data_IF_440213107655
#
_entry.id   IF_440213107655
#
_cell.length_a   1.000
_cell.length_b   1.000
_cell.length_c   1.000
_cell.angle_alpha   90.00
_cell.angle_beta   90.00
_cell.angle_gamma   90.00
#
_symmetry.space_group_name_H-M   'P 1'
#
loop_
_entity.id
_entity.type
_entity.pdbx_description
1 polymer ?
#
# COMPACT_ATOMS: atom_id res chain seq x y z
N UNK A 1 37.29 5.55 38.90
CA UNK A 1 38.31 5.96 39.37
C UNK A 1 38.92 7.40 39.42
N UNK A 2 38.60 7.78 38.28
CA UNK A 2 38.70 9.78 38.34
C UNK A 2 38.01 10.57 39.85
N UNK A 3 37.34 9.94 40.55
CA UNK A 3 36.40 10.40 41.52
C UNK A 3 37.45 10.11 42.93
N UNK A 4 38.00 9.09 43.05
CA UNK A 4 38.58 7.98 44.19
C UNK A 4 39.97 8.83 43.94
N UNK A 5 40.32 9.20 42.77
CA UNK A 5 42.43 9.54 43.10
C UNK A 5 41.63 11.49 42.98
N UNK A 6 40.69 11.71 42.75
CA UNK A 6 40.52 13.45 42.75
C UNK A 6 41.29 14.10 44.55
N UNK A 7 41.59 15.40 43.59
CA UNK A 7 42.25 16.18 45.18
C UNK A 7 41.00 16.41 46.53
N UNK A 8 39.58 15.83 46.29
CA UNK A 8 38.85 15.99 46.81
C UNK A 8 38.86 15.26 48.66
N UNK A 9 38.42 15.99 49.64
CA UNK A 9 38.31 15.22 50.44
C UNK A 9 37.59 14.19 50.81
N UNK A 10 38.21 13.56 51.60
CA UNK A 10 37.71 11.63 51.57
C UNK A 10 36.59 11.72 51.56
N UNK A 11 35.40 12.48 52.42
CA UNK A 11 34.10 12.27 52.54
C UNK A 11 33.53 13.08 51.47
N UNK A 12 34.02 13.78 50.91
CA UNK A 12 33.76 13.98 49.51
C UNK A 12 33.71 13.02 48.29
N UNK A 13 34.71 12.42 48.51
CA UNK A 13 35.00 11.08 47.38
C UNK A 13 34.04 10.04 47.68
N UNK A 14 34.00 9.21 48.93
CA UNK A 14 32.48 8.49 49.18
C UNK A 14 31.30 9.46 49.01
N UNK A 15 30.80 10.28 49.14
CA UNK A 15 29.52 11.22 48.78
C UNK A 15 29.40 11.26 46.84
N UNK A 16 30.41 12.13 46.60
CA UNK A 16 30.05 11.80 45.16
C UNK A 16 30.40 10.34 44.01
N UNK A 17 30.62 9.21 45.30
CA UNK A 17 30.85 8.10 44.75
C UNK A 17 29.14 7.40 44.70
N UNK A 18 28.65 7.98 45.68
CA UNK A 18 27.12 7.64 46.06
C UNK A 18 26.35 8.22 45.33
N UNK A 19 26.60 9.29 45.44
CA UNK A 19 25.58 10.62 44.57
C UNK A 19 25.55 10.43 43.19
N UNK A 20 26.77 10.54 42.42
CA UNK A 20 27.05 9.72 40.89
C UNK A 20 27.41 8.77 40.43
N UNK A 21 28.12 8.43 40.73
CA UNK A 21 28.60 6.97 40.17
C UNK A 21 27.57 5.83 40.26
N UNK A 22 27.12 5.46 41.11
CA UNK A 22 26.20 4.42 41.80
C UNK A 22 24.77 4.82 41.05
N UNK A 23 24.12 6.00 41.29
CA UNK A 23 23.37 6.05 40.03
C UNK A 23 23.32 6.01 38.52
N UNK A 24 24.88 6.23 38.06
CA UNK A 24 24.93 6.41 36.87
C UNK A 24 25.14 5.04 35.88
N UNK A 25 25.36 3.88 37.04
CA UNK A 25 25.42 3.19 36.80
C UNK A 25 24.35 2.16 36.76
N UNK A 26 23.06 2.35 37.40
CA UNK A 26 22.15 1.33 38.17
C UNK A 26 21.48 0.98 36.67
N UNK A 27 20.97 1.91 35.70
CA UNK A 27 20.51 1.43 33.99
C UNK A 27 21.27 0.12 33.55
N UNK A 28 22.64 0.44 33.45
CA UNK A 28 23.47 -0.81 33.36
C UNK A 28 23.48 -1.96 34.04
N UNK A 29 23.87 -1.79 34.99
CA UNK A 29 23.17 -3.43 36.07
C UNK A 29 22.21 -3.94 35.80
N UNK A 30 20.37 -2.77 35.90
CA UNK A 30 19.20 -3.19 35.74
C UNK A 30 19.11 -3.90 34.38
N UNK A 31 19.67 -3.54 33.10
CA UNK A 31 19.31 -3.93 31.79
C UNK A 31 20.59 -4.92 31.12
N UNK A 32 21.14 -6.01 32.22
CA UNK A 32 22.02 -6.65 32.18
C UNK A 32 23.17 -6.52 31.27
N UNK A 33 23.43 -5.17 30.71
CA UNK A 33 24.85 -5.04 29.26
C UNK A 33 26.47 -5.70 30.06
N UNK A 34 26.28 -5.51 31.13
CA UNK A 34 27.09 -6.55 31.56
C UNK A 34 27.34 -7.62 32.66
N UNK A 35 28.15 -8.73 32.72
CA UNK A 35 27.84 -9.74 33.20
C UNK A 35 27.61 -9.49 34.71
N UNK A 36 27.70 -10.48 35.68
CA UNK A 36 27.88 -10.46 37.05
C UNK A 36 29.35 -10.04 37.77
N UNK A 37 30.31 -11.24 36.88
CA UNK A 37 31.20 -11.05 36.77
C UNK A 37 32.18 -9.86 36.53
N UNK A 38 31.44 -8.90 36.05
CA UNK A 38 32.10 -7.74 35.74
C UNK A 38 31.73 -6.58 36.33
N UNK A 39 30.66 -6.97 36.84
CA UNK A 39 30.26 -6.00 38.27
C UNK A 39 31.02 -5.89 39.24
N UNK A 40 31.18 -7.41 39.25
CA UNK A 40 32.13 -7.96 40.95
C UNK A 40 33.51 -7.27 40.60
N UNK A 41 33.90 -7.44 39.57
CA UNK A 41 35.32 -6.84 39.06
C UNK A 41 35.32 -5.12 39.57
N UNK A 42 34.33 -4.50 39.33
CA UNK A 42 33.92 -3.08 39.53
C UNK A 42 34.06 -3.17 40.92
N UNK A 43 33.38 -3.62 42.02
CA UNK A 43 33.41 -3.79 42.98
C UNK A 43 34.41 -4.34 44.25
N UNK A 44 34.99 -5.01 42.94
CA UNK A 44 36.60 -5.26 44.20
C UNK A 44 37.57 -4.28 43.72
N UNK A 45 37.32 -3.48 42.55
CA UNK A 45 38.54 -2.22 42.43
C UNK A 45 37.90 -1.19 43.26
N UNK A 46 36.83 -0.85 42.96
CA UNK A 46 36.15 0.67 44.36
C UNK A 46 36.12 0.40 45.41
N UNK A 47 35.69 -1.48 46.07
CA UNK A 47 36.25 -1.59 47.47
C UNK A 47 37.39 -1.50 47.83
N UNK A 48 38.89 -1.99 47.18
CA UNK A 48 40.39 -1.11 47.30
C UNK A 48 40.58 0.50 47.30
N UNK A 49 39.84 1.12 46.70
CA UNK A 49 40.10 2.22 46.77
C UNK A 49 39.31 2.98 48.14
N UNK A 50 38.18 2.52 48.30
CA UNK A 50 37.18 2.89 49.22
C UNK A 50 38.21 2.65 50.64
N UNK A 51 38.74 1.43 50.62
CA UNK A 51 39.91 1.24 51.74
C UNK A 51 40.69 2.41 51.88
N UNK A 52 41.30 2.52 50.57
CA UNK A 52 42.64 3.30 50.95
C UNK A 52 41.99 4.90 51.74
N UNK A 53 40.63 5.49 50.95
CA UNK A 53 40.31 6.67 50.81
C UNK A 53 39.64 6.99 52.47
N UNK A 54 39.49 5.93 52.88
CA UNK A 54 39.25 5.59 54.61
C UNK A 54 40.29 5.46 55.64
N UNK A 55 41.33 4.98 55.25
CA UNK A 55 42.63 5.00 55.59
C UNK A 55 42.53 3.77 56.48
N UNK A 56 42.06 3.02 55.67
CA UNK A 56 41.80 1.20 56.57
C UNK A 56 42.51 0.58 56.12
N UNK A 57 43.25 -0.87 56.67
CA UNK A 57 43.48 -1.52 55.82
C UNK A 57 42.45 -2.76 55.20
N UNK A 58 43.29 -3.21 54.42
CA UNK A 58 42.22 -4.37 53.57
C UNK A 58 41.82 -5.21 54.03
N UNK A 59 42.38 -5.43 55.57
CA UNK A 59 42.06 -6.57 56.22
C UNK A 59 40.41 -6.22 57.21
N UNK A 60 40.44 -4.33 56.93
CA UNK A 60 39.23 -4.32 57.63
C UNK A 60 37.75 -4.92 56.91
N UNK A 61 36.72 -4.93 57.66
CA UNK A 61 35.38 -6.27 57.91
C UNK A 61 34.97 -5.47 56.71
N UNK A 62 34.61 -5.89 55.87
CA UNK A 62 33.38 -5.14 54.68
C UNK A 62 32.06 -4.73 54.60
N UNK A 63 31.63 -5.57 55.48
CA UNK A 63 30.07 -5.03 56.35
C UNK A 63 30.09 -3.99 56.72
N UNK A 64 31.15 -3.47 57.06
CA UNK A 64 31.20 -1.77 57.75
C UNK A 64 31.02 -0.92 56.23
N UNK A 65 31.76 -1.31 55.14
CA UNK A 65 31.56 -0.35 54.02
C UNK A 65 29.85 -0.71 53.60
N UNK A 66 29.49 -1.60 53.46
CA UNK A 66 28.27 -2.03 52.99
C UNK A 66 26.86 -2.19 53.73
N UNK A 67 27.02 -2.27 54.90
CA UNK A 67 26.38 -2.07 56.34
C UNK A 67 25.23 -0.32 56.38
N UNK A 68 24.26 -0.80 57.06
CA UNK A 68 23.29 0.21 57.06
C UNK A 68 23.72 1.75 57.77
N UNK A 69 23.97 3.10 57.12
CA UNK A 69 24.14 3.97 57.88
C UNK A 69 23.84 4.28 59.56
N UNK A 70 22.02 4.18 59.58
CA UNK A 70 21.48 3.66 60.63
C UNK A 70 22.53 3.25 62.04
N UNK A 71 23.20 2.20 61.44
CA UNK A 71 23.75 1.29 62.64
C UNK A 71 25.34 1.76 62.51
N UNK A 72 25.47 3.22 62.02
CA UNK A 72 27.50 3.46 61.82
C UNK A 72 27.76 3.11 60.65
N UNK A 73 27.50 2.14 59.85
CA UNK A 73 28.59 2.15 58.63
C UNK A 73 28.51 2.93 57.39
N UNK A 74 28.61 2.29 56.43
CA UNK A 74 29.17 3.69 55.31
C UNK A 74 28.06 3.64 54.93
N UNK A 75 27.20 2.55 54.38
CA UNK A 75 25.87 2.47 53.51
C UNK A 75 26.07 2.43 51.68
N UNK A 76 27.41 2.10 51.13
CA UNK A 76 27.73 1.91 49.93
C UNK A 76 27.21 0.63 49.11
N UNK A 77 26.22 1.07 48.19
CA UNK A 77 26.27 0.17 47.61
C UNK A 77 27.11 -0.70 46.39
N UNK A 78 26.36 -2.06 46.73
CA UNK A 78 27.74 -3.12 46.07
C UNK A 78 26.99 -3.09 44.76
N UNK A 79 27.31 -2.97 43.25
CA UNK A 79 26.85 -3.33 41.67
C UNK A 79 26.83 -4.52 41.85
N UNK A 80 27.26 -5.50 42.24
CA UNK A 80 27.05 -6.60 41.62
C UNK A 80 25.32 -7.41 41.95
N UNK A 81 24.81 -7.06 43.66
CA UNK A 81 24.15 -7.71 44.19
C UNK A 81 22.18 -7.32 43.74
N UNK A 82 22.24 -6.28 42.43
CA UNK A 82 20.55 -5.88 42.05
C UNK A 82 20.89 -6.39 40.40
N UNK A 83 20.40 -8.44 40.69
CA UNK A 83 20.28 -8.44 39.07
C UNK A 83 18.61 -7.91 39.06
N UNK A 84 18.50 -7.74 37.57
CA UNK A 84 17.11 -7.18 37.42
C UNK A 84 16.36 -8.49 37.33
N UNK A 85 15.52 -8.56 37.65
CA UNK A 85 14.18 -9.44 37.91
C UNK A 85 13.40 -9.46 36.61
N UNK A 86 12.73 -10.70 35.67
CA UNK A 86 12.23 -11.09 34.89
C UNK A 86 10.99 -9.20 35.15
N UNK A 87 10.93 -8.92 36.34
CA UNK A 87 9.32 -8.10 36.03
C UNK A 87 9.99 -6.64 35.83
N UNK A 88 11.05 -6.08 36.36
CA UNK A 88 12.19 -4.71 36.10
C UNK A 88 12.17 -5.17 34.15
N UNK A 89 12.53 -5.98 34.04
CA UNK A 89 12.54 -6.09 32.42
C UNK A 89 11.08 -5.97 31.68
N UNK A 90 10.40 -6.92 31.95
CA UNK A 90 8.99 -6.54 31.82
C UNK A 90 8.39 -5.16 31.83
N UNK A 91 8.68 -4.40 32.97
CA UNK A 91 8.18 -3.02 33.67
C UNK A 91 8.89 -1.88 32.22
N UNK A 92 10.08 -2.45 32.28
CA UNK A 92 11.14 -1.80 31.59
C UNK A 92 10.75 -1.81 29.43
N UNK A 93 10.47 -2.49 29.58
CA UNK A 93 9.90 -3.12 27.96
C UNK A 93 8.75 -2.58 27.85
N UNK A 94 7.51 -2.88 28.79
CA UNK A 94 6.20 -1.98 28.57
C UNK A 94 6.23 -0.54 28.53
N UNK A 95 7.56 0.16 28.92
CA UNK A 95 7.13 1.35 28.73
C UNK A 95 7.15 2.03 30.14
N UNK A 96 7.22 1.26 31.51
CA UNK A 96 6.38 1.98 32.37
C UNK A 96 7.66 3.15 32.80
N UNK A 97 7.35 4.24 33.27
CA UNK A 97 8.13 5.45 33.85
C UNK A 97 7.60 6.16 35.67
N UNK A 98 7.21 5.24 36.03
CA UNK A 98 7.37 5.84 37.39
C UNK A 98 8.81 5.13 38.51
N UNK A 99 8.82 5.51 39.59
CA UNK A 99 9.78 5.16 40.40
C UNK A 99 10.78 5.06 40.07
N UNK A 100 11.29 3.68 39.93
CA UNK A 100 13.28 3.17 39.46
C UNK A 100 13.49 4.07 38.15
N UNK A 101 12.56 4.05 37.62
CA UNK A 101 12.75 3.98 35.99
C UNK A 101 12.67 5.74 35.39
N UNK A 102 12.81 6.37 36.18
CA UNK A 102 12.16 7.88 36.00
C UNK A 102 13.57 8.67 35.12
N UNK A 103 13.79 8.89 34.48
CA UNK A 103 14.91 9.41 33.61
C UNK A 103 15.61 10.74 34.21
N UNK A 104 16.52 10.68 35.34
CA UNK A 104 17.44 11.55 35.24
C UNK A 104 18.36 11.52 33.77
N UNK A 105 18.34 13.10 33.61
CA UNK A 105 18.66 12.99 31.93
C UNK A 105 20.33 12.43 31.41
N UNK A 106 20.42 11.26 31.07
CA UNK A 106 21.07 10.35 30.51
C UNK A 106 21.26 11.03 29.33
N UNK A 107 22.11 11.67 28.50
CA UNK A 107 22.53 11.47 27.12
C UNK A 107 22.73 10.85 25.93
N UNK A 108 23.40 9.67 26.39
CA UNK A 108 22.99 8.13 25.57
C UNK A 108 22.14 7.48 25.61
N UNK A 109 20.95 7.63 24.30
CA UNK A 109 19.97 6.78 23.80
C UNK A 109 20.64 5.22 23.27
N UNK A 110 20.82 4.25 24.31
CA UNK A 110 20.97 2.81 24.07
C UNK A 110 20.13 2.32 23.12
N UNK A 111 20.14 1.57 22.37
CA UNK A 111 19.52 0.56 21.33
C UNK A 111 17.57 0.49 22.07
N UNK A 112 17.66 0.10 23.23
CA UNK A 112 15.98 -0.22 23.66
C UNK A 112 15.78 1.33 23.83
N UNK A 113 16.33 2.52 24.55
CA UNK A 113 15.54 4.12 24.70
C UNK A 113 15.31 4.12 22.87
N UNK A 114 15.93 4.03 22.23
CA UNK A 114 15.98 4.05 20.19
C UNK A 114 14.39 3.12 19.93
N UNK A 115 14.87 1.74 20.18
CA UNK A 115 13.55 0.89 20.07
C UNK A 115 12.15 1.57 20.59
N UNK A 116 12.12 1.63 21.85
CA UNK A 116 11.17 1.61 22.56
C UNK A 116 10.35 3.28 22.21
N UNK A 117 11.00 4.09 21.70
CA UNK A 117 10.65 5.24 21.20
C UNK A 117 10.22 5.07 19.88
N UNK A 118 10.96 4.59 18.83
CA UNK A 118 10.66 3.74 18.29
C UNK A 118 9.35 3.15 17.53
N UNK A 119 8.70 2.26 18.31
CA UNK A 119 7.26 1.35 19.28
C UNK A 119 6.58 2.60 19.38
N UNK A 120 6.94 3.69 20.52
CA UNK A 120 5.69 4.42 20.80
C UNK A 120 5.21 5.42 19.79
N UNK A 121 6.35 5.86 18.29
CA UNK A 121 5.62 6.37 17.43
C UNK A 121 5.22 5.65 16.80
N UNK A 122 4.91 4.78 16.47
CA UNK A 122 4.29 3.70 15.40
C UNK A 122 3.32 2.77 16.06
N UNK A 123 2.91 3.35 17.42
CA UNK A 123 1.85 2.34 18.12
C UNK A 123 1.89 1.39 18.31
N UNK A 124 3.57 0.37 18.43
CA UNK A 124 4.30 -0.92 18.83
C UNK A 124 4.07 -0.93 20.00
N UNK A 125 2.82 -1.88 20.59
CA UNK A 125 2.82 -2.69 21.94
C UNK A 125 3.98 -3.66 22.04
N UNK A 126 4.91 -3.67 23.31
CA UNK A 126 5.53 -4.60 23.75
C UNK A 126 4.91 -5.24 25.05
N UNK A 127 4.76 -6.93 24.96
CA UNK A 127 4.67 -7.81 25.79
C UNK A 127 5.67 -8.55 26.50
N UNK A 128 6.03 -8.72 27.78
CA UNK A 128 7.09 -9.83 28.19
C UNK A 128 5.99 -10.84 29.38
N UNK A 129 6.21 -12.13 28.49
CA UNK A 129 4.89 -12.82 29.01
C UNK A 129 5.49 -13.81 29.13
N UNK A 130 5.51 -15.36 30.24
CA UNK A 130 6.17 -16.29 30.03
C UNK A 130 7.88 -16.28 29.45
N UNK A 131 8.73 -15.15 29.76
CA UNK A 131 9.67 -14.95 29.36
C UNK A 131 9.95 -14.87 27.31
N UNK A 132 9.18 -14.65 27.54
CA UNK A 132 8.63 -14.08 25.75
C UNK A 132 8.17 -13.04 25.59
N UNK A 133 9.58 -12.45 25.36
CA UNK A 133 9.01 -10.47 24.32
C UNK A 133 8.27 -11.04 22.93
N UNK A 134 7.16 -10.30 22.91
CA UNK A 134 6.30 -10.16 21.87
C UNK A 134 6.09 -8.78 21.55
N UNK A 135 6.00 -8.29 20.32
CA UNK A 135 5.34 -7.10 19.46
C UNK A 135 4.31 -6.97 18.97
N UNK A 136 2.99 -6.38 19.99
CA UNK A 136 1.49 -6.21 19.36
C UNK A 136 1.84 -4.88 18.24
N UNK A 137 1.00 -5.06 17.62
CA UNK A 137 0.75 -3.80 16.57
C UNK A 137 -0.71 -4.67 15.87
N UNK A 138 -1.60 -3.98 16.32
CA UNK A 138 -3.05 -3.95 15.92
C UNK A 138 -3.25 -5.33 16.10
N UNK A 139 -3.68 -6.33 14.77
CA UNK A 139 -3.96 -7.84 14.95
C UNK A 139 -2.87 -8.51 15.01
N UNK A 140 -1.83 -8.41 14.84
CA UNK A 140 -0.19 -8.49 14.96
C UNK A 140 0.17 -8.95 16.13
N UNK A 141 0.96 -10.57 16.45
CA UNK A 141 1.59 -10.83 17.34
C UNK A 141 3.27 -11.30 16.29
N UNK A 142 4.01 -10.32 16.96
CA UNK A 142 5.77 -11.02 16.52
C UNK A 142 5.90 -11.47 18.17
N UNK A 143 6.80 -12.66 17.41
CA UNK A 143 7.85 -13.52 18.28
C UNK A 143 9.21 -13.31 18.15
N UNK A 144 10.30 -13.62 18.90
CA UNK A 144 11.28 -13.48 18.35
C UNK A 144 12.08 -14.26 17.50
N UNK A 145 11.12 -15.25 17.11
CA UNK A 145 11.19 -16.21 15.73
C UNK A 145 11.35 -15.22 14.59
N UNK A 146 10.36 -14.19 14.65
CA UNK A 146 9.50 -13.55 13.87
C UNK A 146 10.54 -12.16 13.28
N UNK A 147 11.84 -12.31 13.78
CA UNK A 147 12.69 -10.84 14.03
C UNK A 147 12.92 -10.30 12.48
N UNK A 148 13.39 -11.40 11.67
CA UNK A 148 13.54 -11.13 10.16
C UNK A 148 12.21 -10.22 9.44
N UNK A 149 11.02 -10.97 10.25
CA UNK A 149 9.87 -10.27 9.63
C UNK A 149 8.88 -9.36 9.86
N UNK A 150 9.42 -8.36 11.13
CA UNK A 150 9.02 -7.08 11.98
C UNK A 150 9.00 -6.16 11.19
N UNK A 151 9.95 -5.78 10.71
CA UNK A 151 9.88 -4.65 9.91
C UNK A 151 8.86 -4.85 8.30
N UNK A 152 9.10 -5.99 7.93
CA UNK A 152 8.01 -5.95 6.91
C UNK A 152 6.60 -6.30 7.39
N UNK A 153 6.12 -6.63 8.26
CA UNK A 153 4.79 -7.08 8.37
C UNK A 153 4.20 -5.93 9.52
N UNK A 154 4.94 -5.06 9.47
CA UNK A 154 4.22 -3.56 10.58
C UNK A 154 4.51 -2.98 8.88
N UNK A 155 5.14 -2.24 8.52
CA UNK A 155 5.09 -1.84 7.40
C UNK A 155 3.88 -1.97 6.08
N UNK A 156 3.70 -3.57 5.75
CA UNK A 156 2.81 -3.90 5.44
C UNK A 156 1.05 -3.65 5.53
N UNK A 157 1.02 -3.73 7.31
CA UNK A 157 -0.02 -3.20 7.84
C UNK A 157 -0.55 -2.37 7.45
N UNK A 158 0.62 -1.41 7.63
CA UNK A 158 0.33 0.11 7.87
C UNK A 158 0.15 0.57 5.79
N UNK A 159 0.85 -0.09 4.84
CA UNK A 159 0.53 0.42 3.64
C UNK A 159 -0.76 -0.28 3.19
N UNK A 160 -1.57 -1.26 3.69
CA UNK A 160 -2.96 -1.76 3.46
C UNK A 160 -4.15 -0.60 4.44
N UNK A 161 -3.98 -0.39 5.69
CA UNK A 161 -4.73 0.83 6.05
C UNK A 161 -4.22 2.13 5.76
N UNK A 162 -3.26 2.61 4.81
CA UNK A 162 -3.34 3.71 3.80
C UNK A 162 -4.10 3.24 2.62
N UNK A 163 -4.30 2.44 2.34
CA UNK A 163 -5.19 2.62 0.74
C UNK A 163 -6.33 1.51 1.19
N UNK A 164 -6.59 1.44 2.75
CA UNK A 164 -8.41 1.34 3.31
C UNK A 164 -8.74 2.94 3.21
N UNK A 165 -7.55 3.70 3.81
CA UNK A 165 -8.17 5.54 3.80
C UNK A 165 -8.39 5.84 3.01
N UNK A 166 -7.29 5.87 1.77
CA UNK A 166 -7.36 6.19 0.28
C UNK A 166 -9.02 5.85 0.01
N UNK A 167 -9.23 4.63 -0.23
CA UNK A 167 -10.61 4.13 -0.71
C UNK A 167 -11.69 4.61 -0.08
N UNK A 168 -11.56 5.02 0.87
CA UNK A 168 -12.92 5.62 1.65
C UNK A 168 -12.95 6.92 1.50
N UNK A 169 -11.89 7.50 0.95
CA UNK A 169 -12.18 9.19 0.59
C UNK A 169 -13.13 9.10 -0.57
N UNK A 170 -14.44 10.16 -0.15
CA UNK A 170 -15.16 10.33 -0.98
C UNK A 170 -15.36 11.04 -2.16
N UNK A 171 -13.87 11.56 -2.78
CA UNK A 171 -13.48 12.12 -4.03
C UNK A 171 -12.50 10.85 -4.49
N UNK A 172 -11.31 10.89 -4.08
CA UNK A 172 -10.11 10.51 -4.19
C UNK A 172 -9.51 9.08 -4.39
N UNK A 173 -10.98 8.30 -3.90
CA UNK A 173 -11.31 7.14 -3.46
C UNK A 173 -11.73 5.99 -4.52
N UNK A 174 -13.00 6.87 -5.00
CA UNK A 174 -13.98 5.85 -5.87
C UNK A 174 -13.54 5.01 -6.69
N UNK A 175 -12.63 5.44 -7.63
CA UNK A 175 -11.77 4.42 -8.64
C UNK A 175 -11.24 3.31 -7.95
N UNK A 176 -10.83 3.66 -6.80
CA UNK A 176 -9.72 2.88 -6.39
C UNK A 176 -10.48 1.35 -5.97
N UNK A 177 -11.68 1.22 -5.25
CA UNK A 177 -12.60 0.28 -4.68
C UNK A 177 -12.48 -0.74 -5.88
N UNK A 178 -13.05 -0.26 -7.21
CA UNK A 178 -13.31 -1.51 -8.04
C UNK A 178 -11.74 -1.81 -8.67
N UNK A 179 -10.49 -0.94 -9.06
CA UNK A 179 -9.48 -1.02 -9.67
C UNK A 179 -8.74 -2.34 -8.42
N UNK A 180 -9.14 -2.42 -7.17
CA UNK A 180 -8.40 -3.57 -6.47
C UNK A 180 -8.78 -4.71 -6.44
N UNK A 181 -9.98 -5.12 -7.14
CA UNK A 181 -10.54 -6.06 -7.44
C UNK A 181 -9.53 -7.54 -8.15
N UNK A 182 -8.74 -6.95 -8.52
CA UNK A 182 -7.92 -7.43 -9.78
C UNK A 182 -6.30 -6.57 -10.07
N UNK A 183 -5.10 -7.62 -9.82
CA UNK A 183 -4.11 -6.96 -9.68
C UNK A 183 -3.81 -6.18 -10.83
N UNK A 184 -4.41 -7.41 -12.29
CA UNK A 184 -3.99 -6.46 -13.30
C UNK A 184 -4.70 -5.06 -13.44
N UNK A 185 -5.54 -4.75 -12.52
CA UNK A 185 -5.73 -3.32 -12.61
C UNK A 185 -4.99 -2.55 -12.71
N UNK A 186 -3.69 -2.86 -12.12
CA UNK A 186 -2.42 -1.37 -12.01
C UNK A 186 -1.10 -2.45 -12.57
N UNK A 187 -1.22 -3.51 -13.34
CA UNK A 187 0.27 -3.91 -13.80
C UNK A 187 1.18 -2.94 -14.23
N UNK A 188 0.53 -1.57 -14.84
CA UNK A 188 2.07 -0.95 -15.37
C UNK A 188 2.35 0.42 -14.20
N UNK A 189 1.94 -0.59 -13.03
CA UNK A 189 2.25 0.90 -11.77
C UNK A 189 3.64 0.77 -11.45
N UNK A 190 4.26 -0.36 -11.46
CA UNK A 190 5.68 -0.72 -11.13
C UNK A 190 6.55 -0.43 -12.33
N UNK A 191 6.26 -0.82 -13.61
CA UNK A 191 7.57 -1.16 -14.73
C UNK A 191 6.88 -0.22 -15.71
N UNK A 192 5.45 0.25 -16.08
CA UNK A 192 4.97 0.84 -17.22
C UNK A 192 4.72 -0.44 -17.89
N UNK A 193 4.75 -1.54 -17.91
CA UNK A 193 4.79 -2.54 -19.08
C UNK A 193 3.35 -2.27 -19.52
N UNK A 194 3.43 -2.46 -21.46
CA UNK A 194 2.33 -2.21 -22.15
C UNK A 194 1.66 -0.59 -22.44
N UNK A 195 2.24 -0.11 -21.26
CA UNK A 195 1.38 1.23 -21.07
C UNK A 195 2.68 2.61 -21.84
N UNK A 196 1.79 3.54 -22.50
CA UNK A 196 2.51 5.04 -22.97
C UNK A 196 2.74 5.31 -22.19
N UNK A 197 4.15 6.11 -21.84
CA UNK A 197 4.48 7.30 -20.85
C UNK A 197 3.22 8.27 -20.91
N UNK A 198 2.84 8.79 -21.53
CA UNK A 198 1.25 9.90 -21.50
C UNK A 198 0.34 8.88 -20.66
N UNK A 199 0.13 7.35 -20.84
CA UNK A 199 -0.83 6.94 -19.95
C UNK A 199 -0.52 6.82 -18.87
N UNK A 200 0.57 6.32 -18.67
CA UNK A 200 0.98 5.82 -17.36
C UNK A 200 0.79 7.47 -16.41
N UNK A 201 1.01 8.50 -16.87
CA UNK A 201 1.04 9.76 -16.06
C UNK A 201 -0.27 10.58 -15.47
N UNK A 202 -1.41 10.37 -16.86
CA UNK A 202 -2.70 10.70 -17.09
C UNK A 202 -3.53 9.62 -16.00
N UNK A 203 -3.40 8.62 -15.66
CA UNK A 203 -4.34 7.25 -15.12
C UNK A 203 -4.16 7.29 -13.75
N UNK A 204 -2.54 7.96 -13.09
CA UNK A 204 -2.79 8.73 -11.41
C UNK A 204 -3.81 9.45 -11.61
N UNK A 205 -3.70 10.61 -11.94
CA UNK A 205 -4.40 11.68 -11.71
C UNK A 205 -6.24 11.80 -11.96
N UNK A 206 -6.15 10.92 -13.39
CA UNK A 206 -7.46 10.25 -13.41
C UNK A 206 -8.18 10.07 -12.19
N UNK A 207 -7.58 8.83 -11.81
CA UNK A 207 -8.24 7.98 -10.52
C UNK A 207 -8.26 8.61 -9.63
N UNK A 208 -7.56 9.67 -9.24
CA UNK A 208 -7.55 10.48 -7.91
C UNK A 208 -8.62 11.62 -8.34
N UNK A 209 -9.13 11.64 -9.29
CA UNK A 209 -10.18 12.75 -10.01
C UNK A 209 -9.36 13.81 -9.58
N UNK A 210 -7.97 14.23 -9.97
CA UNK A 210 -7.09 15.32 -10.38
C UNK A 210 -6.99 15.87 -11.26
N UNK A 211 -7.63 15.67 -12.52
CA UNK A 211 -7.98 16.59 -13.94
C UNK A 211 -8.56 17.83 -14.16
N UNK A 212 -7.98 18.67 -14.12
CA UNK A 212 -8.18 19.80 -14.27
C UNK A 212 -9.76 20.30 -15.27
N UNK A 213 -10.55 19.56 -14.97
CA UNK A 213 -11.84 19.70 -15.78
C UNK A 213 -13.06 20.76 -14.66
N UNK A 214 -13.63 21.42 -15.13
CA UNK A 214 -14.31 22.30 -14.70
C UNK A 214 -15.45 22.25 -13.39
N UNK A 215 -16.09 21.12 -13.73
CA UNK A 215 -16.36 20.17 -12.70
C UNK A 215 -16.10 19.81 -11.48
N UNK A 216 -14.66 19.80 -11.42
CA UNK A 216 -14.35 18.67 -10.70
C UNK A 216 -13.29 19.82 -9.78
N UNK A 217 -13.09 21.00 -10.30
CA UNK A 217 -12.54 22.33 -9.65
C UNK A 217 -13.18 22.93 -8.18
N UNK A 218 -13.12 22.29 -7.02
CA UNK A 218 -13.66 22.11 -6.15
C UNK A 218 -13.71 24.09 -5.01
N UNK A 219 -12.51 23.68 -4.90
CA UNK A 219 -11.91 25.57 -4.61
C UNK A 219 -12.05 26.65 -5.67
N UNK A 220 -12.81 26.52 -7.33
CA UNK A 220 -12.99 27.77 -7.71
C UNK A 220 -14.43 27.68 -8.23
N UNK A 221 -15.33 28.03 -6.89
CA UNK A 221 -16.68 28.15 -6.89
C UNK A 221 -17.37 28.63 -7.59
N UNK A 222 -16.72 29.27 -7.96
CA UNK A 222 -17.12 31.20 -8.56
C UNK A 222 -17.19 30.96 -10.41
N UNK A 223 -16.32 29.90 -10.27
CA UNK A 223 -16.19 29.32 -11.99
C UNK A 223 -16.81 28.79 -12.51
N UNK A 224 -17.31 28.93 -13.82
CA UNK A 224 -18.08 27.64 -14.78
C UNK A 224 -17.90 26.37 -14.63
N UNK A 225 -19.02 25.60 -14.43
CA UNK A 225 -18.60 24.24 -14.06
C UNK A 225 -19.09 23.53 -15.29
N UNK A 226 -19.56 24.08 -16.41
CA UNK A 226 -19.92 23.47 -17.63
C UNK A 226 -19.12 22.72 -18.40
N UNK A 227 -19.97 22.05 -18.85
CA UNK A 227 -18.42 21.42 -20.19
C UNK A 227 -18.19 22.31 -21.45
N UNK A 228 -16.53 22.28 -21.44
CA UNK A 228 -15.99 23.24 -22.60
C UNK A 228 -16.87 22.88 -23.52
N UNK A 229 -17.20 21.57 -23.95
CA UNK A 229 -17.37 20.86 -25.59
C UNK A 229 -18.87 21.24 -25.46
N UNK A 230 -19.52 20.55 -25.07
CA UNK A 230 -21.12 20.51 -24.97
C UNK A 230 -22.09 20.94 -24.36
N UNK A 231 -21.87 22.48 -23.10
CA UNK A 231 -22.52 22.81 -22.45
C UNK A 231 -23.35 21.99 -21.21
N UNK A 232 -23.04 20.19 -21.15
CA UNK A 232 -23.71 19.99 -20.03
C UNK A 232 -23.14 20.39 -18.77
N UNK A 233 -24.17 20.57 -17.90
CA UNK A 233 -24.20 21.12 -16.41
C UNK A 233 -22.61 21.35 -15.76
N UNK A 234 -22.40 20.15 -15.91
CA UNK A 234 -20.98 19.25 -14.96
C UNK A 234 -19.54 18.91 -15.84
N UNK A 235 -18.86 19.29 -16.06
CA UNK A 235 -17.39 19.14 -16.53
C UNK A 235 -17.16 18.13 -15.61
N UNK A 236 -17.91 16.92 -15.36
CA UNK A 236 -17.00 15.61 -14.78
C UNK A 236 -15.89 14.93 -15.13
N UNK A 237 -15.51 14.06 -14.82
CA UNK A 237 -14.14 13.02 -15.26
C UNK A 237 -15.62 12.26 -16.16
N UNK A 238 -16.39 11.53 -15.62
CA UNK A 238 -17.38 10.38 -16.13
C UNK A 238 -17.56 10.85 -17.27
N UNK A 239 -18.60 12.14 -17.45
CA UNK A 239 -19.03 12.96 -18.31
C UNK A 239 -18.16 12.82 -19.55
N UNK A 240 -16.53 13.35 -19.34
CA UNK A 240 -15.66 13.14 -20.50
C UNK A 240 -15.53 12.33 -20.97
N UNK A 241 -15.37 11.25 -20.50
CA UNK A 241 -15.17 9.60 -20.82
C UNK A 241 -15.49 9.02 -21.22
N UNK A 242 -17.23 8.72 -20.64
CA UNK A 242 -18.27 8.42 -21.04
C UNK A 242 -19.84 8.54 -21.47
N UNK A 243 -19.91 10.05 -21.32
CA UNK A 243 -20.91 10.67 -21.56
C UNK A 243 -21.10 11.86 -22.34
N UNK A 244 -19.40 12.71 -22.56
CA UNK A 244 -19.57 13.82 -23.64
C UNK A 244 -20.12 13.55 -25.10
N UNK A 245 -21.60 13.53 -25.55
CA UNK A 245 -21.78 13.08 -27.03
C UNK A 245 -20.43 13.65 -28.05
N UNK A 246 -19.89 14.88 -27.95
CA UNK A 246 -18.88 15.13 -29.05
C UNK A 246 -17.52 13.78 -29.19
N UNK A 247 -17.61 13.10 -27.55
CA UNK A 247 -16.43 12.54 -27.81
C UNK A 247 -16.64 10.46 -28.46
N UNK A 248 -18.24 10.63 -28.89
CA UNK A 248 -18.77 9.35 -28.77
C UNK A 248 -18.22 8.40 -29.80
N UNK A 249 -17.28 8.78 -31.06
CA UNK A 249 -16.15 7.90 -32.09
C UNK A 249 -15.29 7.87 -31.06
N UNK A 250 -14.60 8.31 -29.52
CA UNK A 250 -13.72 8.03 -28.73
C UNK A 250 -13.92 6.67 -28.12
N UNK A 251 -15.36 6.52 -27.28
CA UNK A 251 -16.03 5.63 -26.86
C UNK A 251 -16.01 4.17 -27.72
N UNK A 252 -16.63 4.28 -29.06
CA UNK A 252 -16.66 3.22 -29.82
C UNK A 252 -15.19 2.75 -30.53
N UNK A 253 -14.61 3.76 -30.25
CA UNK A 253 -12.90 3.00 -30.78
C UNK A 253 -12.58 1.99 -29.41
N UNK A 254 -12.23 2.63 -27.97
CA UNK A 254 -12.36 1.98 -26.86
C UNK A 254 -12.62 0.77 -26.62
N UNK A 255 -14.09 0.70 -26.67
CA UNK A 255 -14.62 -0.80 -26.66
C UNK A 255 -14.19 -1.52 -27.40
N UNK A 256 -14.30 -1.21 -29.16
CA UNK A 256 -13.49 -1.93 -30.51
C UNK A 256 -12.85 -2.85 -29.95
N UNK A 257 -11.67 -1.86 -29.16
CA UNK A 257 -10.13 -2.61 -28.93
C UNK A 257 -10.41 -4.03 -28.10
N UNK A 258 -11.13 -4.08 -27.05
CA UNK A 258 -11.53 -4.71 -26.38
C UNK A 258 -11.81 -6.11 -27.37
N UNK A 259 -13.22 -5.95 -27.96
CA UNK A 259 -13.80 -7.06 -28.58
C UNK A 259 -12.76 -7.43 -29.54
N UNK A 260 -11.80 -6.26 -30.65
CA UNK A 260 -10.78 -6.89 -31.59
C UNK A 260 -9.93 -8.11 -30.92
N UNK A 261 -9.76 -7.69 -29.47
CA UNK A 261 -9.00 -8.68 -28.65
C UNK A 261 -9.89 -10.07 -28.46
N UNK A 262 -10.89 -9.48 -28.23
CA UNK A 262 -11.81 -10.88 -27.54
C UNK A 262 -12.36 -11.92 -28.94
N UNK A 263 -12.28 -11.50 -30.04
CA UNK A 263 -12.12 -11.62 -31.45
C UNK A 263 -10.70 -12.50 -31.91
N UNK A 264 -9.74 -12.00 -32.00
CA UNK A 264 -8.83 -12.92 -32.07
C UNK A 264 -8.50 -13.75 -30.81
N UNK A 265 -8.97 -13.96 -29.87
CA UNK A 265 -8.37 -14.58 -28.60
C UNK A 265 -9.69 -15.75 -28.79
N UNK A 266 -10.83 -15.53 -28.85
CA UNK A 266 -12.07 -16.84 -29.90
C UNK A 266 -11.51 -17.36 -30.66
N UNK A 267 -10.90 -17.13 -32.13
CA UNK A 267 -10.69 -17.64 -33.24
C UNK A 267 -9.79 -18.83 -32.61
N UNK A 268 -8.60 -18.95 -32.09
CA UNK A 268 -8.20 -20.08 -31.80
C UNK A 268 -8.96 -21.11 -31.28
N UNK A 269 -9.96 -20.77 -30.54
CA UNK A 269 -10.50 -22.11 -29.74
C UNK A 269 -12.23 -22.66 -30.12
N UNK A 270 -12.33 -21.26 -30.40
CA UNK A 270 -14.08 -20.95 -30.66
C UNK A 270 -14.43 -20.84 -31.92
N UNK A 271 -15.64 -21.05 -33.08
CA UNK A 271 -16.15 -20.57 -33.93
C UNK A 271 -16.61 -19.34 -33.75
N UNK A 272 -16.58 -18.21 -34.22
CA UNK A 272 -17.36 -16.87 -34.52
C UNK A 272 -18.77 -16.95 -35.05
N UNK A 273 -19.98 -16.99 -34.96
CA UNK A 273 -21.27 -17.04 -35.22
C UNK A 273 -21.17 -15.82 -36.40
N UNK A 274 -21.09 -14.65 -34.92
CA UNK A 274 -21.25 -12.74 -35.90
C UNK A 274 -20.71 -12.07 -35.02
N UNK A 275 -20.53 -10.93 -35.51
CA UNK A 275 -20.33 -9.62 -34.93
C UNK A 275 -20.70 -8.53 -34.80
N UNK A 276 -20.92 -7.77 -34.18
CA UNK A 276 -22.04 -6.82 -34.59
C UNK A 276 -23.38 -6.72 -35.30
N UNK A 277 -24.06 -8.22 -35.05
CA UNK A 277 -24.80 -8.09 -36.04
C UNK A 277 -26.16 -8.50 -34.98
N UNK A 278 -27.57 -8.63 -35.75
CA UNK A 278 -28.64 -9.04 -35.44
C UNK A 278 -28.94 -10.36 -35.06
N UNK A 279 -29.28 -11.05 -33.86
CA UNK A 279 -29.48 -12.67 -33.69
C UNK A 279 -30.71 -12.38 -34.12
N UNK A 280 -30.71 -14.10 -35.32
CA UNK A 280 -31.57 -14.52 -35.84
C UNK A 280 -32.57 -13.52 -36.33
N UNK A 281 -34.05 -13.45 -35.95
CA UNK A 281 -35.01 -12.39 -36.24
C UNK A 281 -35.31 -10.75 -35.18
N UNK A 282 -34.40 -11.29 -34.06
CA UNK A 282 -34.48 -10.07 -33.45
C UNK A 282 -33.73 -8.90 -33.56
N UNK A 283 -34.15 -7.70 -33.00
CA UNK A 283 -33.48 -6.41 -32.78
C UNK A 283 -31.91 -6.26 -31.94
N UNK A 284 -31.62 -7.59 -31.39
CA UNK A 284 -31.00 -7.57 -30.11
C UNK A 284 -29.52 -8.36 -31.09
N UNK A 285 -28.39 -7.09 -30.89
CA UNK A 285 -27.16 -7.19 -31.56
C UNK A 285 -25.98 -7.24 -30.06
N UNK A 286 -25.61 -8.06 -29.82
CA UNK A 286 -24.18 -8.71 -29.29
C UNK A 286 -23.18 -8.14 -29.83
N UNK A 287 -22.22 -7.86 -28.95
CA UNK A 287 -20.94 -7.65 -29.84
C UNK A 287 -20.10 -8.88 -30.78
N UNK A 288 -20.38 -9.94 -30.05
CA UNK A 288 -19.56 -11.23 -30.61
C UNK A 288 -21.07 -12.26 -29.96
N UNK A 289 -21.03 -13.25 -31.04
CA UNK A 289 -21.20 -14.57 -30.43
C UNK A 289 -20.80 -15.72 -30.91
N UNK A 290 -19.75 -16.51 -30.32
CA UNK A 290 -19.20 -17.30 -30.84
C UNK A 290 -19.75 -19.18 -30.15
N UNK A 291 -19.66 -19.87 -30.72
CA UNK A 291 -19.61 -21.24 -30.63
C UNK A 291 -18.90 -22.00 -29.80
N UNK A 292 -18.47 -22.80 -29.06
CA UNK A 292 -17.36 -23.71 -28.43
C UNK A 292 -18.37 -25.32 -28.28
N UNK A 293 -18.05 -26.22 -28.56
CA UNK A 293 -18.83 -27.39 -28.64
C UNK A 293 -20.47 -27.09 -28.75
N UNK A 294 -21.44 -27.61 -28.49
CA UNK A 294 -22.87 -27.05 -27.56
C UNK A 294 -22.99 -25.84 -26.87
N UNK A 295 -22.23 -25.36 -26.52
CA UNK A 295 -21.95 -23.71 -25.88
C UNK A 295 -22.05 -22.46 -27.05
N UNK A 296 -22.74 -21.74 -26.65
CA UNK A 296 -23.03 -20.52 -27.43
C UNK A 296 -22.69 -19.37 -26.58
N UNK A 297 -21.22 -18.57 -26.53
CA UNK A 297 -21.47 -17.47 -25.66
C UNK A 297 -21.96 -16.02 -26.46
N UNK A 298 -23.14 -15.53 -25.85
CA UNK A 298 -23.21 -14.17 -26.50
C UNK A 298 -22.19 -13.24 -25.40
N UNK A 299 -21.26 -12.66 -26.16
CA UNK A 299 -20.69 -11.68 -25.48
C UNK A 299 -20.64 -10.22 -25.34
N UNK A 300 -21.06 -9.07 -24.74
CA UNK A 300 -21.54 -8.01 -24.75
C UNK A 300 -20.07 -7.09 -24.27
N UNK A 301 -19.06 -6.27 -24.68
CA UNK A 301 -18.57 -5.38 -23.77
C UNK A 301 -18.86 -4.14 -23.34
N UNK A 302 -18.77 -3.91 -22.32
CA UNK A 302 -19.11 -2.80 -21.52
C UNK A 302 -17.83 -1.82 -21.18
N UNK A 303 -17.70 -0.58 -21.26
CA UNK A 303 -16.31 0.21 -20.60
C UNK A 303 -17.58 1.50 -19.72
N UNK A 304 -17.82 0.97 -18.15
CA UNK A 304 -18.37 1.50 -17.33
C UNK A 304 -17.74 2.44 -16.88
N UNK A 305 -18.12 3.53 -16.48
CA UNK A 305 -17.13 4.32 -15.32
C UNK A 305 -17.09 4.21 -13.97
N UNK A 306 -15.77 3.53 -13.57
CA UNK A 306 -15.42 2.72 -12.08
C UNK A 306 -15.95 3.69 -11.44
N UNK A 307 -16.46 4.72 -11.15
CA UNK A 307 -16.31 5.89 -10.12
C UNK A 307 -17.27 4.92 -8.59
N UNK A 308 -17.89 3.75 -8.82
CA UNK A 308 -18.56 3.36 -7.61
C UNK A 308 -18.73 2.14 -7.60
N UNK A 309 -18.80 1.61 -6.38
CA UNK A 309 -18.32 0.16 -5.96
C UNK A 309 -19.69 -0.91 -6.67
N UNK A 310 -20.91 -0.39 -7.35
CA UNK A 310 -21.79 -1.11 -7.63
C UNK A 310 -21.92 -0.81 -9.41
N UNK A 311 -20.80 -0.06 -9.65
CA UNK A 311 -20.54 0.63 -11.26
C UNK A 311 -20.55 -1.36 -12.15
N UNK A 312 -19.61 -2.57 -11.76
CA UNK A 312 -19.76 -3.41 -12.08
C UNK A 312 -21.20 -4.57 -12.20
N UNK A 313 -21.57 -4.51 -11.21
CA UNK A 313 -23.27 -4.99 -10.45
C UNK A 313 -24.07 -4.40 -11.46
N UNK A 314 -23.77 -3.57 -11.74
CA UNK A 314 -25.17 -2.89 -12.54
C UNK A 314 -24.85 -3.41 -13.73
N UNK A 315 -23.36 -2.84 -14.61
CA UNK A 315 -23.15 -3.05 -15.42
C UNK A 315 -23.53 -4.60 -16.12
N UNK A 316 -23.10 -5.04 -15.32
CA UNK A 316 -22.98 -7.12 -15.62
C UNK A 316 -24.92 -7.12 -15.51
N UNK A 317 -25.61 -7.04 -14.66
CA UNK A 317 -27.24 -6.91 -14.65
C UNK A 317 -28.21 -6.59 -15.54
N UNK A 318 -27.56 -5.57 -16.20
CA UNK A 318 -28.13 -4.43 -16.92
C UNK A 318 -27.91 -5.11 -18.42
N UNK A 319 -26.92 -5.53 -18.68
CA UNK A 319 -26.36 -6.43 -19.99
C UNK A 319 -26.99 -8.25 -20.19
N UNK A 320 -26.80 -8.92 -18.85
CA UNK A 320 -27.53 -9.98 -18.41
C UNK A 320 -29.04 -9.77 -19.33
N UNK A 321 -29.63 -8.91 -18.64
CA UNK A 321 -31.08 -8.41 -18.66
C UNK A 321 -31.60 -8.19 -20.02
N UNK A 322 -30.95 -7.61 -20.80
CA UNK A 322 -30.76 -7.20 -21.96
C UNK A 322 -30.85 -8.57 -23.16
N UNK A 323 -29.52 -9.38 -23.26
CA UNK A 323 -29.71 -10.64 -23.74
C UNK A 323 -30.66 -11.52 -23.43
N UNK A 324 -31.23 -11.79 -22.09
CA UNK A 324 -31.71 -13.07 -21.37
C UNK A 324 -32.38 -13.52 -22.69
N UNK A 325 -33.34 -13.00 -23.66
CA UNK A 325 -34.59 -13.20 -24.52
C UNK A 325 -33.87 -14.54 -25.42
N UNK A 326 -32.27 -14.50 -26.18
CA UNK A 326 -31.53 -14.91 -26.73
C UNK A 326 -31.37 -15.81 -26.07
N UNK A 327 -31.50 -16.54 -24.90
CA UNK A 327 -31.20 -18.27 -24.17
C UNK A 327 -32.38 -19.37 -24.80
N UNK A 328 -33.67 -18.97 -24.58
CA UNK A 328 -34.79 -19.82 -25.40
C UNK A 328 -34.29 -19.85 -27.01
N UNK A 329 -33.76 -18.74 -27.52
CA UNK A 329 -33.90 -19.06 -29.03
C UNK A 329 -32.78 -19.90 -29.46
N UNK A 330 -31.78 -19.80 -29.07
CA UNK A 330 -30.46 -20.50 -29.17
C UNK A 330 -30.68 -22.22 -28.26
N UNK A 331 -31.32 -22.53 -27.24
CA UNK A 331 -32.07 -23.57 -26.80
C UNK A 331 -32.92 -24.63 -27.75
N UNK A 332 -33.89 -24.14 -28.63
CA UNK A 332 -34.45 -24.20 -29.44
C UNK A 332 -34.09 -24.80 -30.55
N UNK A 333 -32.79 -24.21 -31.18
CA UNK A 333 -31.77 -24.65 -31.63
C UNK A 333 -30.63 -26.23 -31.20
N UNK A 334 -31.21 -26.68 -30.16
CA UNK A 334 -30.49 -27.50 -29.34
C UNK A 334 -29.24 -27.38 -28.95
N UNK A 335 -29.04 -25.49 -28.48
CA UNK A 335 -27.81 -24.80 -28.27
C UNK A 335 -27.58 -24.53 -26.64
N UNK A 336 -26.80 -24.80 -25.70
CA UNK A 336 -26.60 -23.99 -24.56
C UNK A 336 -26.67 -22.48 -24.81
N UNK A 337 -26.71 -21.67 -24.53
CA UNK A 337 -26.64 -20.19 -24.72
C UNK A 337 -26.21 -19.51 -23.37
N UNK A 338 -25.15 -19.13 -23.12
CA UNK A 338 -24.25 -18.16 -21.66
C UNK A 338 -24.08 -16.85 -22.49
N UNK A 339 -24.70 -15.83 -21.24
CA UNK A 339 -25.07 -14.32 -21.68
C UNK A 339 -23.36 -14.06 -21.10
N UNK A 340 -22.17 -13.30 -21.52
CA UNK A 340 -21.23 -12.61 -20.70
C UNK A 340 -21.17 -11.69 -21.29
N UNK A 341 -21.47 -10.49 -20.02
CA UNK A 341 -20.95 -9.38 -20.55
C UNK A 341 -19.84 -9.07 -20.16
N UNK A 342 -19.08 -8.47 -20.75
CA UNK A 342 -17.89 -8.55 -20.37
C UNK A 342 -16.78 -7.03 -20.08
N UNK A 343 -16.31 -6.82 -18.70
CA UNK A 343 -16.30 -5.62 -17.97
C UNK A 343 -15.25 -5.34 -17.58
N UNK A 344 -14.64 -3.80 -18.24
CA UNK A 344 -13.52 -3.21 -17.91
C UNK A 344 -13.78 -1.83 -17.97
N UNK A 345 -13.48 -1.41 -16.53
CA UNK A 345 -13.77 -0.34 -16.38
C UNK A 345 -13.01 0.67 -17.39
N UNK A 346 -13.68 1.98 -17.49
CA UNK A 346 -13.11 3.16 -18.28
C UNK A 346 -11.73 3.67 -18.11
N UNK A 347 -11.38 3.99 -16.87
CA UNK A 347 -9.65 3.83 -16.39
C UNK A 347 -8.98 2.29 -15.76
N UNK A 348 -9.63 1.61 -16.44
CA UNK A 348 -8.49 0.12 -16.55
C UNK A 348 -8.73 -0.17 -15.39
N UNK A 349 -9.80 -0.22 -14.93
CA UNK A 349 -10.25 -1.41 -13.47
C UNK A 349 -10.85 -3.03 -14.61
N UNK A 350 -10.08 -4.03 -13.97
CA UNK A 350 -10.57 -5.51 -14.76
C UNK A 350 -11.80 -6.00 -13.61
N UNK A 351 -13.08 -6.08 -14.25
CA UNK A 351 -13.64 -7.18 -13.89
C UNK A 351 -13.30 -8.42 -13.36
N UNK A 352 -13.35 -9.21 -12.40
CA UNK A 352 -12.76 -10.62 -12.17
C UNK A 352 -13.69 -11.62 -12.64
N UNK A 353 -15.06 -11.48 -13.13
CA UNK A 353 -15.91 -12.01 -13.46
C UNK A 353 -15.47 -12.22 -14.95
N UNK A 354 -15.36 -11.58 -15.58
CA UNK A 354 -14.60 -11.67 -17.02
C UNK A 354 -13.59 -12.67 -17.19
N UNK A 355 -12.73 -13.37 -16.18
CA UNK A 355 -11.62 -14.35 -16.06
C UNK A 355 -12.56 -16.16 -16.10
N UNK A 356 -13.79 -15.88 -15.61
CA UNK A 356 -14.49 -17.07 -15.57
C UNK A 356 -14.29 -17.66 -17.04
N UNK A 357 -15.08 -16.85 -18.27
CA UNK A 357 -14.87 -16.55 -19.55
C UNK A 357 -13.91 -17.12 -20.42
N UNK A 358 -12.94 -16.02 -19.93
CA UNK A 358 -11.39 -16.33 -20.63
C UNK A 358 -10.87 -17.86 -20.41
N UNK A 359 -11.29 -18.35 -19.11
CA UNK A 359 -10.06 -19.81 -18.60
C UNK A 359 -10.47 -20.34 -19.61
N UNK A 360 -11.99 -20.61 -20.32
CA UNK A 360 -12.98 -21.60 -20.80
C UNK A 360 -11.58 -21.43 -22.09
N UNK A 361 -11.73 -20.08 -22.94
CA UNK A 361 -11.49 -19.81 -24.67
C UNK A 361 -9.95 -19.64 -24.63
N UNK A 362 -9.13 -19.57 -23.46
CA UNK A 362 -7.72 -19.09 -23.40
C UNK A 362 -6.57 -19.86 -22.47
N UNK A 363 -5.68 -20.03 -22.52
CA UNK A 363 -4.75 -20.39 -21.63
C UNK A 363 -4.29 -19.51 -20.34
N UNK A 364 -4.13 -20.20 -19.21
CA UNK A 364 -3.70 -18.97 -18.53
C UNK A 364 -2.48 -17.74 -18.65
N UNK A 365 -1.80 -18.42 -19.63
CA UNK A 365 -0.59 -17.78 -19.61
C UNK A 365 -0.93 -16.09 -20.26
N UNK A 366 -1.74 -16.83 -21.36
CA UNK A 366 -2.46 -16.06 -22.25
C UNK A 366 -3.80 -15.42 -21.78
N UNK A 367 -3.94 -15.72 -20.79
CA UNK A 367 -5.36 -14.92 -19.80
C UNK A 367 -4.62 -13.44 -19.52
N UNK A 368 -3.43 -14.10 -18.30
CA UNK A 368 -2.51 -12.97 -17.66
C UNK A 368 -2.32 -11.66 -18.67
N UNK A 369 -1.83 -12.13 -19.66
CA UNK A 369 -1.18 -11.19 -20.52
C UNK A 369 -2.49 -10.36 -21.10
N UNK A 370 -3.76 -11.18 -21.61
CA UNK A 370 -4.92 -10.26 -22.26
C UNK A 370 -5.40 -9.36 -20.97
N UNK A 371 -5.36 -9.51 -19.63
CA UNK A 371 -5.73 -8.71 -18.90
C UNK A 371 -5.05 -7.38 -18.93
N UNK A 372 -3.60 -7.34 -19.00
CA UNK A 372 -3.13 -6.33 -19.17
C UNK A 372 -2.76 -5.04 -20.67
N UNK A 373 -3.54 -5.99 -21.25
CA UNK A 373 -3.58 -5.24 -22.86
C UNK A 373 -4.77 -4.67 -22.68
N UNK A 374 -5.76 -5.16 -22.42
CA UNK A 374 -7.16 -4.67 -22.74
C UNK A 374 -7.11 -3.08 -21.52
N UNK A 375 -6.64 -3.75 -20.11
CA UNK A 375 -6.30 -2.63 -19.04
C UNK A 375 -5.47 -1.27 -19.55
N UNK A 376 -4.24 -1.36 -20.14
CA UNK A 376 -3.74 -0.59 -21.42
C UNK A 376 -4.39 0.12 -22.37
N UNK A 377 -4.73 -0.25 -23.46
CA UNK A 377 -5.95 -0.27 -23.96
C UNK A 377 -7.01 1.41 -23.79
N UNK A 378 -7.89 0.29 -22.68
CA UNK A 378 -9.01 1.11 -22.51
C UNK A 378 -7.98 2.40 -21.78
N UNK A 379 -7.07 2.35 -20.64
CA UNK A 379 -6.56 3.84 -20.72
C UNK A 379 -6.40 4.24 -21.51
N UNK A 380 -5.33 3.91 -22.35
CA UNK A 380 -5.31 4.87 -24.07
C UNK A 380 -5.74 5.81 -24.33
N UNK A 381 -7.37 5.04 -24.55
CA UNK A 381 -8.43 5.42 -25.16
C UNK A 381 -9.15 6.75 -24.35
N UNK A 382 -9.48 6.41 -23.05
CA UNK A 382 -9.79 6.98 -21.87
C UNK A 382 -8.97 8.74 -21.98
N UNK A 383 -7.58 8.22 -22.30
CA UNK A 383 -6.31 9.35 -22.21
C UNK A 383 -6.82 10.29 -23.69
N UNK A 384 -6.60 9.78 -24.53
CA UNK A 384 -6.46 9.98 -26.03
C UNK A 384 -8.42 10.79 -25.76
N UNK A 385 -9.53 10.53 -25.34
CA UNK A 385 -10.69 11.22 -25.00
C UNK A 385 -10.29 12.21 -24.67
N UNK A 386 -9.71 12.44 -23.07
CA UNK A 386 -9.83 13.38 -22.60
C UNK A 386 -8.76 14.50 -22.70
N UNK A 387 -7.77 14.39 -23.67
CA UNK A 387 -6.46 14.68 -24.30
C UNK A 387 -7.35 15.76 -25.36
N UNK A 388 -8.15 15.06 -26.25
CA UNK A 388 -8.66 16.16 -27.29
C UNK A 388 -10.28 16.70 -26.46
N UNK A 389 -10.42 15.88 -25.60
CA UNK A 389 -11.44 17.35 -24.53
C UNK A 389 -10.78 18.60 -24.32
N UNK A 390 -9.81 18.42 -23.57
CA UNK A 390 -9.03 20.00 -23.16
C UNK A 390 -8.45 20.51 -23.88
N UNK A 391 -7.64 19.87 -25.38
CA UNK A 391 -7.35 20.64 -26.28
C UNK A 391 -7.87 21.23 -27.54
N UNK A 392 -8.60 20.87 -27.80
CA UNK A 392 -9.92 20.35 -29.11
C UNK A 392 -8.91 19.88 -30.13
N UNK A 393 -7.94 19.31 -29.86
CA UNK A 393 -7.43 18.56 -31.30
C UNK A 393 -7.34 17.03 -31.23
N UNK A 394 -7.89 16.39 -32.20
CA UNK A 394 -8.37 15.21 -32.40
C UNK A 394 -6.88 14.12 -32.18
N UNK A 395 -7.26 13.25 -31.65
CA UNK A 395 -5.70 11.94 -30.75
C UNK A 395 -5.83 10.94 -31.72
N UNK A 396 -7.19 10.50 -32.28
CA UNK A 396 -7.09 9.52 -33.37
C UNK A 396 -7.40 10.06 -34.85
N UNK A 397 -6.67 9.12 -35.47
CA UNK A 397 -7.37 9.22 -37.12
C UNK A 397 -8.50 8.76 -37.23
N UNK A 398 -9.80 9.06 -37.96
CA UNK A 398 -10.88 8.96 -38.47
C UNK A 398 -10.44 7.89 -39.93
N UNK A 399 -10.87 6.97 -39.95
CA UNK A 399 -10.25 6.20 -41.07
C UNK A 399 -10.65 6.21 -42.55
N UNK A 400 -11.18 8.02 -42.54
CA UNK A 400 -11.51 8.45 -44.32
C UNK A 400 -10.98 9.64 -44.12
N UNK A 401 -9.50 9.97 -43.73
CA UNK A 401 -8.54 11.23 -43.75
C UNK A 401 -7.20 10.56 -44.83
N UNK A 402 -7.56 10.44 -45.91
CA UNK A 402 -6.26 10.45 -46.68
C UNK A 402 -4.98 11.03 -46.51
N UNK A 403 -3.89 10.34 -45.93
CA UNK A 403 -2.41 10.60 -45.99
C UNK A 403 -2.04 11.17 -46.84
N UNK A 404 -1.50 12.55 -46.26
CA UNK A 404 -1.32 13.45 -47.43
C UNK A 404 0.27 13.08 -47.78
N UNK A 405 -0.01 12.91 -49.72
CA UNK A 405 1.10 12.38 -50.04
C UNK A 405 2.71 13.47 -49.65
N UNK A 406 3.50 12.86 -48.88
CA UNK A 406 4.12 13.36 -48.46
C UNK A 406 5.79 13.47 -49.58
N UNK A 407 5.13 14.88 -49.79
CA UNK A 407 6.37 15.42 -51.05
C UNK A 407 7.55 15.97 -50.15
N UNK A 408 8.65 14.80 -50.83
CA UNK A 408 9.99 14.84 -50.02
C UNK A 408 10.64 16.06 -51.10
N UNK A 409 10.38 16.90 -50.14
CA UNK A 409 11.59 18.66 -50.74
C UNK A 409 12.52 18.19 -49.66
N UNK A 410 13.63 17.80 -50.37
CA UNK A 410 14.88 17.88 -49.61
C UNK A 410 15.28 19.02 -49.90
N UNK A 411 15.55 19.52 -48.82
CA UNK A 411 16.84 20.56 -48.50
C UNK A 411 17.29 20.57 -47.13
N UNK A 412 18.82 19.92 -47.48
CA UNK A 412 19.89 20.21 -47.53
C UNK A 412 20.60 20.83 -46.56
N UNK A 413 21.86 20.25 -45.83
CA UNK A 413 22.70 20.27 -44.55
C UNK A 413 23.29 21.14 -45.41
N UNK A 414 23.81 21.90 -43.91
CA UNK A 414 24.84 23.12 -43.65
C UNK A 414 24.46 23.73 -42.22
N UNK A 415 24.34 23.99 -41.25
CA UNK A 415 26.40 23.50 -40.80
C UNK A 415 26.22 22.84 -39.08
#
# INVERSE_FOLDING_TARGET
MAIMCSSLAPWQRIDALKAFFFPSTQFAMRTAQFKKTDWERIDTMLRKEIKNTLSVPESAANEYLYGHRKHGCMGIPIAAEEPPTDQDLGDFLTGDIEGTFATSSNKLSNIWTIARCASRRLNVERSFEDQVTRLLFQDLILKPQHRRKVLFSIRDRLRVERSLRLKNKNNQGKVLKLASLAPASSHFVSDGSYTRFADWRFIHKARLNLLPLNGCQQWKSANDKMCRRCGQRAETLPHVINHCGMHSHGWQLRHNAIVDRLVQALQRKATILSCNQNVCETTLRPDITARLGNTVFVVDVTCPFEGNDTAFSAAYESKVSKYEPLIPLYQAQGLTAVIVPFIVGALGSWCPWNDKFLKKVCSNSYVSLFRKLCVSDTIKWSRDIYTEHITGHRQYLLEDTPLPSGGLSSSLVTE
#
